data_IF_007070072214
#
_entry.id   IF_007070072214
#
_cell.length_a   1.000
_cell.length_b   1.000
_cell.length_c   1.000
_cell.angle_alpha   90.00
_cell.angle_beta   90.00
_cell.angle_gamma   90.00
#
_symmetry.space_group_name_H-M   'P 1'
#
loop_
_entity.id
_entity.type
_entity.pdbx_description
1 polymer ?
#
# COMPACT_ATOMS: atom_id res chain seq x y z
N UNK A 1 5.56 -4.51 -1.35
CA UNK A 1 6.02 -5.67 -1.57
C UNK A 1 4.43 -6.38 -2.88
N UNK A 2 4.30 -6.35 -4.16
CA UNK A 2 3.17 -6.77 -5.20
C UNK A 2 2.34 -8.19 -4.95
N UNK A 3 1.45 -8.33 -4.62
CA UNK A 3 0.80 -9.67 -4.79
C UNK A 3 -0.47 -9.76 -5.54
N UNK A 4 -0.26 -10.52 -6.71
CA UNK A 4 -1.51 -10.28 -7.89
C UNK A 4 -2.36 -11.70 -7.94
N UNK A 5 -3.60 -11.44 -7.67
CA UNK A 5 -4.76 -12.33 -8.15
C UNK A 5 -5.81 -12.12 -9.45
N UNK A 6 -6.47 -12.90 -10.14
CA UNK A 6 -7.76 -13.08 -10.96
C UNK A 6 -8.74 -12.14 -10.48
N UNK A 7 -9.44 -11.40 -11.09
CA UNK A 7 -10.67 -10.99 -10.65
C UNK A 7 -11.89 -11.27 -12.13
N UNK A 8 -13.05 -10.83 -11.73
CA UNK A 8 -14.66 -10.68 -12.94
C UNK A 8 -14.80 -9.53 -12.48
N UNK A 9 -15.18 -9.17 -13.86
CA UNK A 9 -16.06 -7.72 -13.54
C UNK A 9 -17.57 -7.65 -13.03
N UNK A 10 -17.46 -6.62 -12.22
CA UNK A 10 -18.92 -5.95 -12.56
C UNK A 10 -18.91 -4.85 -12.51
N UNK A 11 -19.92 -3.66 -12.73
CA UNK A 11 -20.60 -2.27 -13.61
C UNK A 11 -20.29 -1.32 -12.16
N UNK A 12 -19.74 0.19 -12.74
CA UNK A 12 -19.15 0.90 -11.90
C UNK A 12 -20.45 2.02 -11.29
N UNK A 13 -20.42 2.44 -9.96
CA UNK A 13 -21.07 3.42 -9.64
C UNK A 13 -20.53 4.34 -8.79
N UNK A 14 -20.83 5.41 -7.82
CA UNK A 14 -20.68 6.45 -7.14
C UNK A 14 -19.57 6.54 -6.29
N UNK A 15 -18.00 8.16 -6.46
CA UNK A 15 -17.08 8.19 -5.86
C UNK A 15 -17.28 7.07 -4.12
N UNK A 16 -18.24 6.85 -3.38
CA UNK A 16 -18.45 6.48 -2.14
C UNK A 16 -18.84 4.67 -2.45
N UNK A 17 -19.14 4.25 -3.37
CA UNK A 17 -19.67 2.82 -3.47
C UNK A 17 -18.44 1.87 -4.31
N UNK A 18 -17.53 3.21 -4.75
CA UNK A 18 -15.97 2.21 -5.27
C UNK A 18 -14.37 2.10 -4.19
N UNK A 19 -15.02 2.97 -2.87
CA UNK A 19 -13.85 2.88 -1.84
C UNK A 19 -14.56 2.65 -0.88
N UNK A 20 -14.00 0.84 -0.22
CA UNK A 20 -13.81 0.73 1.18
C UNK A 20 -12.56 0.38 1.73
N UNK A 21 -12.90 0.89 3.19
CA UNK A 21 -11.95 1.11 3.88
C UNK A 21 -11.88 0.25 4.94
N UNK A 22 -11.38 -0.97 5.26
CA UNK A 22 -11.79 -2.02 6.88
C UNK A 22 -10.07 -1.62 7.40
N UNK A 23 -10.41 -1.65 8.58
CA UNK A 23 -9.66 -1.55 9.85
C UNK A 23 -9.31 -2.77 10.13
N UNK A 24 -8.25 -3.79 9.73
CA UNK A 24 -7.92 -5.09 10.53
C UNK A 24 -8.06 -5.38 11.93
N UNK A 25 -8.91 -5.55 12.70
CA UNK A 25 -9.13 -5.93 14.11
C UNK A 25 -8.08 -7.64 14.14
N UNK A 26 -7.27 -7.58 14.91
CA UNK A 26 -6.58 -8.62 14.82
C UNK A 26 -7.46 -9.82 15.63
N UNK A 27 -7.32 -10.75 14.58
CA UNK A 27 -8.36 -11.89 14.78
C UNK A 27 -7.40 -12.77 16.08
N UNK A 28 -8.30 -12.61 16.74
CA UNK A 28 -8.11 -14.04 17.84
C UNK A 28 -6.83 -14.46 18.34
N UNK A 29 -5.93 -13.75 18.51
CA UNK A 29 -4.64 -13.63 19.55
C UNK A 29 -5.68 -13.44 20.71
N UNK A 30 -4.75 -13.53 21.98
CA UNK A 30 -5.42 -14.21 22.99
C UNK A 30 -4.63 -12.80 23.58
N UNK A 31 -5.58 -11.90 24.22
CA UNK A 31 -6.09 -11.00 24.73
C UNK A 31 -5.37 -10.07 26.02
N UNK A 32 -4.19 -11.29 25.85
CA UNK A 32 -3.14 -11.13 26.65
C UNK A 32 -1.82 -10.40 26.41
N UNK A 33 -1.86 -9.78 25.34
CA UNK A 33 -0.71 -8.80 24.91
C UNK A 33 -1.12 -7.71 25.35
N UNK A 34 -0.32 -7.26 26.33
CA UNK A 34 -0.52 -5.83 26.86
C UNK A 34 0.40 -4.59 25.50
N UNK A 35 -0.72 -4.19 25.12
CA UNK A 35 -0.17 -2.93 24.72
C UNK A 35 1.06 -2.80 25.28
N UNK A 36 2.11 -2.26 24.32
CA UNK A 36 3.63 -2.05 24.22
C UNK A 36 4.53 -3.17 25.08
N UNK A 37 3.94 -4.69 25.32
CA UNK A 37 4.80 -5.14 25.81
C UNK A 37 6.26 -5.49 24.74
N UNK A 38 6.41 -5.40 23.55
CA UNK A 38 7.70 -5.41 22.98
C UNK A 38 8.08 -4.18 22.97
N UNK A 39 7.86 -2.77 23.67
CA UNK A 39 8.58 -1.72 23.89
C UNK A 39 9.38 -1.96 25.29
N UNK A 40 8.31 -2.77 26.24
CA UNK A 40 9.05 -2.60 27.34
C UNK A 40 10.33 -3.72 27.34
N UNK A 41 10.17 -4.96 26.60
CA UNK A 41 11.10 -6.22 26.53
C UNK A 41 12.02 -5.29 25.49
N UNK A 42 11.87 -4.41 24.62
CA UNK A 42 13.06 -3.81 24.29
C UNK A 42 13.71 -2.78 24.91
N UNK A 43 13.57 -2.07 25.93
CA UNK A 43 14.08 -1.35 26.82
C UNK A 43 15.07 -1.67 27.97
N UNK A 44 13.90 -3.36 28.23
CA UNK A 44 14.53 -3.84 29.50
C UNK A 44 15.97 -4.56 29.08
N UNK A 45 16.68 -5.16 27.87
CA UNK A 45 17.25 -5.63 26.93
C UNK A 45 18.57 -5.09 27.36
N UNK A 46 19.71 -5.74 27.03
CA UNK A 46 20.88 -5.36 26.91
C UNK A 46 21.49 -6.13 25.85
N UNK A 47 21.79 -5.69 24.58
CA UNK A 47 21.63 -4.10 23.88
C UNK A 47 20.11 -3.51 23.73
N UNK A 48 19.53 -2.65 24.08
CA UNK A 48 18.17 -1.78 23.80
C UNK A 48 17.80 -2.10 22.09
N UNK A 49 16.79 -2.46 22.53
CA UNK A 49 16.07 -1.86 20.99
C UNK A 49 14.55 -1.99 21.10
N UNK A 50 14.58 -1.56 19.70
CA UNK A 50 12.82 -0.89 19.30
C UNK A 50 12.76 -1.77 17.65
N UNK A 51 11.10 -1.69 18.09
CA UNK A 51 10.95 -2.67 16.47
C UNK A 51 10.96 -1.64 15.88
N UNK A 52 11.39 -1.89 14.24
CA UNK A 52 10.71 -0.46 13.35
C UNK A 52 9.84 0.22 12.77
N UNK A 53 8.51 -0.55 13.07
CA UNK A 53 7.01 -0.12 12.69
C UNK A 53 6.42 1.04 13.41
N UNK A 54 7.61 1.63 14.89
CA UNK A 54 7.28 2.91 15.28
C UNK A 54 7.86 3.84 14.84
N UNK A 55 8.87 4.06 13.72
CA UNK A 55 8.98 4.40 12.87
C UNK A 55 7.83 5.25 11.57
N UNK A 56 6.91 4.90 11.49
CA UNK A 56 5.62 4.78 10.43
C UNK A 56 4.27 5.59 11.08
N UNK A 57 4.66 6.16 12.26
CA UNK A 57 3.24 7.03 12.56
C UNK A 57 3.43 8.18 11.19
N UNK A 58 2.02 9.14 11.47
CA UNK A 58 2.05 9.99 10.36
C UNK A 58 3.63 10.74 10.39
N UNK A 59 4.19 11.28 11.22
CA UNK A 59 5.49 12.45 10.81
C UNK A 59 6.51 11.28 10.39
N UNK A 60 6.47 10.18 10.73
CA UNK A 60 7.76 9.34 10.52
C UNK A 60 7.47 8.59 8.87
N UNK A 61 6.31 8.59 9.14
CA UNK A 61 6.09 8.27 7.21
C UNK A 61 6.37 9.10 6.19
N UNK A 62 5.95 10.74 6.78
CA UNK A 62 6.37 11.84 6.23
C UNK A 62 7.58 11.81 6.23
N UNK A 63 8.40 11.75 7.12
CA UNK A 63 9.82 11.85 7.14
C UNK A 63 10.98 10.84 6.06
N UNK A 64 9.71 9.53 6.00
CA UNK A 64 10.63 8.48 5.11
C UNK A 64 10.33 9.02 3.67
N UNK A 65 9.30 9.39 3.20
CA UNK A 65 8.85 10.30 1.95
C UNK A 65 10.10 11.12 1.56
N UNK A 66 10.57 12.04 2.45
CA UNK A 66 11.26 12.65 2.42
C UNK A 66 12.80 12.02 2.19
N UNK A 67 13.18 10.93 2.97
CA UNK A 67 14.17 10.09 2.32
C UNK A 67 14.32 9.47 1.56
N UNK A 68 13.06 9.25 0.40
CA UNK A 68 13.32 8.54 -0.52
C UNK A 68 13.40 9.59 -1.81
N UNK A 69 13.59 10.61 -1.72
CA UNK A 69 14.04 11.59 -2.58
C UNK A 69 15.57 11.97 -2.39
N UNK A 70 16.27 11.85 -1.30
CA UNK A 70 17.79 12.13 -0.82
C UNK A 70 18.39 11.27 -2.08
N UNK A 71 19.29 12.04 -3.08
CA UNK A 71 20.60 11.63 -4.18
C UNK A 71 20.98 10.21 -3.22
N UNK A 72 21.50 9.89 -1.76
CA UNK A 72 21.91 8.91 -0.99
C UNK A 72 21.18 7.43 -1.47
N UNK A 73 19.74 8.14 -0.75
CA UNK A 73 18.78 6.90 -1.09
C UNK A 73 18.51 6.28 -2.72
N UNK A 74 19.30 5.76 -2.87
CA UNK A 74 18.62 5.10 -4.51
C UNK A 74 17.35 3.45 -4.50
N UNK A 75 17.23 3.42 -3.66
CA UNK A 75 16.57 2.13 -3.93
C UNK A 75 14.74 2.68 -4.29
N UNK A 76 14.40 4.18 -3.80
CA UNK A 76 12.89 4.20 -4.77
C UNK A 76 13.66 4.70 -5.77
N UNK A 77 14.22 5.75 -5.90
CA UNK A 77 14.51 5.89 -7.38
C UNK A 77 14.43 4.85 -8.43
N UNK A 78 15.33 3.56 -7.73
CA UNK A 78 15.84 2.34 -8.85
C UNK A 78 14.73 1.25 -8.67
N UNK A 79 14.02 1.42 -7.81
CA UNK A 79 12.24 0.44 -8.36
C UNK A 79 11.51 1.41 -9.49
N UNK A 80 11.03 2.43 -9.12
CA UNK A 80 10.76 3.06 -9.68
C UNK A 80 10.91 3.25 -11.40
N UNK A 81 12.43 3.02 -11.65
CA UNK A 81 13.25 3.00 -13.12
C UNK A 81 12.91 1.92 -13.24
N UNK A 82 12.80 0.14 -12.62
CA UNK A 82 12.19 -0.63 -12.96
C UNK A 82 10.81 -0.84 -13.20
N UNK A 83 9.70 -0.37 -12.14
CA UNK A 83 8.50 -0.50 -12.66
C UNK A 83 8.23 0.03 -14.07
N UNK A 84 8.42 1.38 -14.10
CA UNK A 84 8.60 2.07 -15.34
C UNK A 84 8.70 1.57 -16.67
N UNK A 85 10.09 0.80 -16.33
CA UNK A 85 10.43 -0.42 -17.50
C UNK A 85 9.41 -2.16 -18.18
N UNK A 86 8.92 -2.23 -16.75
CA UNK A 86 8.51 -3.39 -16.59
C UNK A 86 6.85 -3.38 -16.56
N UNK A 87 6.26 -2.71 -16.37
CA UNK A 87 4.58 -2.49 -15.55
C UNK A 87 4.37 -2.97 -16.73
N UNK A 88 4.06 -2.54 -18.54
CA UNK A 88 3.83 -2.93 -19.44
C UNK A 88 3.19 -4.65 -19.43
N UNK A 89 4.95 -5.31 -19.28
CA UNK A 89 5.24 -6.48 -19.31
C UNK A 89 4.54 -7.23 -18.23
N UNK A 90 4.70 -6.65 -17.27
CA UNK A 90 3.93 -7.47 -15.69
C UNK A 90 2.39 -7.31 -15.91
N UNK A 91 1.89 -6.17 -16.39
CA UNK A 91 0.22 -6.00 -17.15
C UNK A 91 -0.42 -6.74 -17.77
N UNK A 92 0.74 -7.28 -19.15
CA UNK A 92 0.60 -8.12 -19.94
C UNK A 92 0.86 -9.50 -19.91
N UNK A 93 1.67 -10.00 -18.49
CA UNK A 93 1.62 -11.49 -18.20
C UNK A 93 0.61 -11.61 -17.24
N UNK A 94 0.07 -10.97 -16.76
CA UNK A 94 -0.70 -11.15 -15.61
C UNK A 94 -2.55 -11.05 -15.84
N UNK A 95 -2.80 -10.14 -16.83
CA UNK A 95 -3.78 -9.81 -17.85
C UNK A 95 -4.76 -9.05 -16.63
N UNK A 96 -6.35 -9.61 -16.27
CA UNK A 96 -7.39 -9.23 -15.81
C UNK A 96 -7.03 -9.86 -14.27
N UNK A 97 -7.17 -8.77 -13.00
CA UNK A 97 -6.02 -9.01 -11.68
C UNK A 97 -6.34 -8.08 -11.02
N UNK A 98 -6.54 -8.32 -9.33
CA UNK A 98 -6.25 -7.69 -8.29
C UNK A 98 -4.50 -6.96 -7.94
N UNK A 99 -4.86 -6.18 -7.97
CA UNK A 99 -3.51 -5.07 -7.24
C UNK A 99 -3.42 -5.19 -5.78
N UNK A 100 -2.64 -6.16 -5.30
CA UNK A 100 -2.27 -6.23 -3.85
C UNK A 100 -1.46 -6.03 -3.27
N UNK A 101 -1.15 -4.23 -2.26
CA UNK A 101 0.09 -3.81 -2.18
C UNK A 101 0.29 -3.52 -0.77
N UNK A 102 1.17 -4.27 -0.29
CA UNK A 102 2.13 -4.25 0.91
C UNK A 102 2.85 -3.30 1.25
N UNK A 103 2.56 -2.25 2.37
CA UNK A 103 3.03 -0.98 2.39
C UNK A 103 2.99 0.11 1.39
N UNK A 104 1.51 0.46 1.32
CA UNK A 104 1.58 0.92 -0.10
C UNK A 104 1.79 2.56 -0.10
N UNK A 105 2.11 3.07 1.18
CA UNK A 105 2.36 4.49 1.44
C UNK A 105 1.68 5.39 0.57
N UNK A 106 2.45 6.66 -0.32
CA UNK A 106 1.34 7.02 -1.59
C UNK A 106 1.45 6.94 -2.51
N UNK A 107 1.36 5.28 -2.43
CA UNK A 107 0.86 5.25 -3.84
C UNK A 107 1.36 5.26 -5.00
N UNK A 108 2.86 6.28 -5.05
CA UNK A 108 3.38 6.95 -6.25
C UNK A 108 3.82 5.95 -7.27
N UNK A 109 4.24 4.90 -7.09
CA UNK A 109 5.11 3.79 -7.83
C UNK A 109 3.85 3.27 -8.13
N UNK A 110 2.64 3.05 -7.65
CA UNK A 110 1.53 1.97 -8.01
C UNK A 110 1.01 2.53 -9.52
N UNK A 111 1.12 4.12 -9.62
CA UNK A 111 0.55 4.43 -10.93
C UNK A 111 1.50 3.82 -12.02
N UNK A 112 2.10 3.61 -12.36
CA UNK A 112 2.92 3.18 -12.83
C UNK A 112 2.34 1.50 -13.60
N UNK A 113 1.76 1.11 -12.66
CA UNK A 113 1.42 -0.08 -12.83
C UNK A 113 -0.23 -0.22 -13.21
N UNK A 114 -0.80 0.57 -12.99
CA UNK A 114 -2.36 1.09 -13.12
C UNK A 114 -2.69 2.08 -14.68
N UNK A 115 -1.80 2.64 -14.88
CA UNK A 115 -1.33 3.19 -15.96
C UNK A 115 -1.24 2.06 -17.35
N UNK A 116 -0.36 1.00 -16.85
CA UNK A 116 0.16 -0.17 -17.81
C UNK A 116 -1.18 -1.01 -17.97
N UNK A 117 -2.38 -1.21 -16.82
CA UNK A 117 -3.41 -2.03 -16.88
C UNK A 117 -4.36 -1.62 -17.51
N UNK A 118 -4.58 -0.08 -17.45
CA UNK A 118 -5.47 1.06 -18.75
C UNK A 118 -5.09 1.08 -19.46
N UNK A 119 -4.10 0.97 -19.70
CA UNK A 119 -3.80 1.37 -21.36
C UNK A 119 -4.18 -0.42 -22.04
N UNK A 120 -3.87 -1.37 -21.61
CA UNK A 120 -4.45 -2.75 -21.98
C UNK A 120 -6.00 -2.62 -21.44
N UNK A 121 -7.08 -2.29 -21.37
CA UNK A 121 -7.98 -1.90 -21.02
C UNK A 121 -8.94 -3.23 -20.36
N UNK A 122 -7.82 -3.46 -19.34
CA UNK A 122 -8.25 -4.24 -17.91
C UNK A 122 -8.37 -3.76 -17.17
N UNK A 123 -9.63 -4.29 -16.82
CA UNK A 123 -10.60 -3.74 -14.87
C UNK A 123 -9.33 -4.83 -14.29
N UNK A 124 -9.07 -3.52 -13.27
CA UNK A 124 -8.02 -3.74 -12.00
C UNK A 124 -8.84 -3.31 -11.21
N UNK A 125 -8.95 -4.06 -9.63
CA UNK A 125 -9.16 -3.68 -8.38
C UNK A 125 -7.82 -3.67 -7.89
N UNK A 126 -7.98 -2.72 -6.97
CA UNK A 126 -6.40 -2.23 -5.94
C UNK A 126 -6.81 -2.38 -5.06
N UNK A 127 -6.01 -3.41 -3.99
CA UNK A 127 -6.10 -3.71 -2.31
C UNK A 127 -4.97 -3.20 -1.64
N UNK A 128 -4.49 -1.67 -1.58
CA UNK A 128 -3.48 -1.00 -1.03
C UNK A 128 -3.41 -1.78 1.04
N UNK A 129 -2.47 -1.87 1.47
CA UNK A 129 -2.20 -2.33 2.75
C UNK A 129 -1.69 -1.64 3.96
N UNK A 130 -2.03 -1.09 3.97
CA UNK A 130 -0.69 0.44 5.31
C UNK A 130 -1.06 0.18 6.53
N UNK A 131 -0.03 0.71 7.50
CA UNK A 131 -0.27 0.47 9.14
C UNK A 131 -0.85 2.44 9.05
N UNK A 132 -0.95 3.15 8.27
CA UNK A 132 -1.31 4.22 8.27
C UNK A 132 -2.49 4.68 7.68
N UNK A 133 -3.59 4.69 8.06
CA UNK A 133 -4.86 4.39 7.65
C UNK A 133 -4.89 6.76 7.05
N UNK A 134 -4.72 7.20 7.59
CA UNK A 134 -4.33 8.56 7.27
C UNK A 134 -4.34 8.73 5.21
N UNK A 135 -2.34 8.28 5.30
CA UNK A 135 -1.98 7.96 4.21
C UNK A 135 -3.05 6.73 3.23
N UNK A 136 -3.20 5.86 3.70
CA UNK A 136 -3.96 5.10 3.01
C UNK A 136 -5.36 5.69 2.27
N UNK A 137 -5.91 6.69 3.10
CA UNK A 137 -7.24 7.10 2.81
C UNK A 137 -7.17 8.39 2.11
N UNK A 138 -5.99 9.22 1.68
CA UNK A 138 -5.75 10.24 1.07
C UNK A 138 -5.40 9.85 -0.12
N UNK A 139 -4.42 8.95 -0.44
CA UNK A 139 -3.58 8.26 -1.37
C UNK A 139 -5.15 7.51 -2.26
N UNK A 140 -6.05 6.62 -1.62
CA UNK A 140 -6.92 6.22 -2.04
C UNK A 140 -8.16 7.41 -3.16
N UNK A 141 -8.48 8.59 -2.49
CA UNK A 141 -9.27 9.69 -2.93
C UNK A 141 -8.81 9.87 -3.70
N UNK A 142 -7.03 10.57 -3.99
CA UNK A 142 -6.04 10.52 -5.21
C UNK A 142 -6.88 9.95 -6.38
N UNK A 143 -6.25 8.94 -6.14
CA UNK A 143 -6.00 7.43 -7.19
C UNK A 143 -7.78 6.95 -7.58
N UNK A 144 -8.44 7.28 -6.95
CA UNK A 144 -10.03 7.07 -7.32
C UNK A 144 -10.43 8.75 -8.66
N UNK A 145 -9.59 9.84 -8.16
CA UNK A 145 -10.08 10.85 -8.89
C UNK A 145 -9.51 10.97 -10.47
N UNK A 146 -8.20 10.00 -10.21
CA UNK A 146 -6.83 9.80 -11.62
C UNK A 146 -7.51 8.33 -12.44
N UNK A 147 -8.45 7.74 -11.44
CA UNK A 147 -8.82 6.62 -12.76
C UNK A 147 -9.97 6.07 -12.45
N UNK A 148 -10.99 6.59 -13.53
CA UNK A 148 -12.36 6.74 -13.07
C UNK A 148 -13.02 5.06 -12.95
N UNK A 149 -12.32 4.74 -13.61
CA UNK A 149 -12.49 3.08 -13.58
C UNK A 149 -11.75 2.01 -12.50
N UNK A 150 -11.57 2.37 -11.16
CA UNK A 150 -10.83 1.78 -10.63
C UNK A 150 -11.35 1.23 -9.39
N UNK A 151 -11.49 0.29 -8.24
CA UNK A 151 -12.23 0.09 -7.62
C UNK A 151 -11.02 -0.25 -6.02
N UNK A 152 -10.82 0.59 -4.89
CA UNK A 152 -9.81 0.24 -4.00
C UNK A 152 -10.99 -0.42 -2.58
N UNK A 153 -9.96 -1.11 -2.61
CA UNK A 153 -10.68 -1.88 -0.93
C UNK A 153 -9.13 -1.88 -0.18
N UNK A 154 -9.21 -0.46 0.32
CA UNK A 154 -7.60 -0.46 1.48
C UNK A 154 -8.24 -1.29 2.60
N UNK A 155 -6.91 -1.85 3.66
CA UNK A 155 -6.82 -2.34 4.46
C UNK A 155 -5.75 -1.61 5.50
N UNK A 156 -6.12 -1.31 6.70
CA UNK A 156 -5.94 -0.72 8.02
C UNK A 156 -4.96 -1.39 8.33
N UNK A 157 -4.16 -1.84 8.72
CA UNK A 157 -3.37 -3.12 10.22
C UNK A 157 -2.08 -3.23 10.14
N UNK A 158 -1.87 -3.80 11.43
CA UNK A 158 -0.42 -4.04 12.02
C UNK A 158 0.20 -5.47 11.98
#
# INVERSE_FOLDING_TARGET
>A
MLVIFQATKENISSLEERLEINYLKSVNLPTNTIDGQDIISGLTQNPKSLPPQYFYDDRGSQLFEQICELPEYYPTRTETSILHQYAGEIARMTGVCELVELGSGSSTKTRLLLDAYQALKNSLGYVPIDVSGGILTESAHELLQDYPELQIQGLVGT
#
